data_IF_927738494989
#
_entry.id   IF_927738494989
#
_cell.length_a   1.000
_cell.length_b   1.000
_cell.length_c   1.000
_cell.angle_alpha   90.00
_cell.angle_beta   90.00
_cell.angle_gamma   90.00
#
_symmetry.space_group_name_H-M   'P 1'
#
loop_
_entity.id
_entity.type
_entity.pdbx_description
1 polymer ?
#
# COMPACT_ATOMS: atom_id res chain seq x y z
N UNK A 1 16.94 14.22 -30.30
CA UNK A 1 16.03 12.87 -30.02
C UNK A 1 15.85 13.15 -28.60
N UNK A 2 15.36 13.44 -27.48
CA UNK A 2 15.05 13.22 -25.69
C UNK A 2 15.27 11.60 -25.60
N UNK A 3 16.36 11.75 -24.42
CA UNK A 3 16.23 10.49 -23.61
C UNK A 3 15.16 10.22 -23.18
N UNK A 4 14.86 9.02 -23.28
CA UNK A 4 13.79 8.18 -23.20
C UNK A 4 13.95 6.84 -22.54
N UNK A 5 13.74 6.30 -21.39
CA UNK A 5 13.72 4.90 -21.04
C UNK A 5 12.85 3.74 -21.76
N UNK A 6 13.02 2.54 -21.45
CA UNK A 6 12.24 1.86 -21.56
C UNK A 6 11.14 1.45 -20.42
N UNK A 7 9.88 1.48 -20.77
CA UNK A 7 9.07 0.79 -19.43
C UNK A 7 9.15 0.30 -18.95
N UNK A 8 9.69 -0.91 -18.81
CA UNK A 8 10.57 -2.45 -18.61
C UNK A 8 11.79 -2.14 -17.49
N UNK A 9 12.69 -1.16 -18.20
CA UNK A 9 13.39 -0.64 -17.37
C UNK A 9 12.82 0.48 -16.00
N UNK A 10 12.01 1.00 -16.44
CA UNK A 10 11.54 2.17 -15.19
C UNK A 10 10.87 1.19 -14.24
N UNK A 11 10.27 0.29 -14.70
CA UNK A 11 9.32 -0.35 -13.77
C UNK A 11 10.47 -1.13 -12.98
N UNK A 12 11.94 -1.90 -13.32
CA UNK A 12 12.88 -2.47 -13.01
C UNK A 12 13.58 -1.29 -11.80
N UNK A 13 13.90 -0.34 -12.39
CA UNK A 13 14.60 0.59 -11.52
C UNK A 13 13.35 1.18 -10.23
N UNK A 14 12.56 1.56 -10.25
CA UNK A 14 11.14 2.22 -9.36
C UNK A 14 11.16 0.80 -8.51
N UNK A 15 10.86 0.01 -9.08
CA UNK A 15 11.27 -1.79 -7.82
C UNK A 15 12.27 -1.73 -7.28
N UNK A 16 14.00 -1.62 -8.07
CA UNK A 16 14.91 -1.39 -6.82
C UNK A 16 15.13 -0.61 -6.16
N UNK A 17 14.27 0.40 -6.28
CA UNK A 17 14.54 1.48 -5.18
C UNK A 17 13.66 1.33 -4.19
N UNK A 18 12.60 1.22 -4.64
CA UNK A 18 11.50 0.63 -3.38
C UNK A 18 12.32 -0.38 -2.72
N UNK A 19 12.74 -1.35 -3.16
CA UNK A 19 13.15 -2.63 -2.42
C UNK A 19 14.11 -1.96 -1.35
N UNK A 20 15.21 -1.29 -2.04
CA UNK A 20 16.28 -0.59 -1.38
C UNK A 20 16.18 0.27 -0.01
N UNK A 21 14.99 1.31 -0.26
CA UNK A 21 15.17 2.52 0.50
C UNK A 21 13.57 1.99 1.45
N UNK A 22 12.53 1.96 0.14
CA UNK A 22 10.97 1.89 0.91
C UNK A 22 11.05 1.03 2.00
N UNK A 23 11.08 -0.65 1.26
CA UNK A 23 11.09 -1.93 2.17
C UNK A 23 11.52 -1.82 3.38
N UNK A 24 12.87 -1.41 3.12
CA UNK A 24 14.10 -1.03 4.47
C UNK A 24 13.62 0.01 5.22
N UNK A 25 13.07 0.56 5.23
CA UNK A 25 12.68 1.86 5.67
C UNK A 25 11.49 1.37 6.79
N UNK A 26 10.73 1.03 6.06
CA UNK A 26 9.19 0.08 6.70
C UNK A 26 9.80 -0.53 7.86
N UNK A 27 10.46 -1.77 7.68
CA UNK A 27 11.11 -2.96 8.37
C UNK A 27 11.57 -1.97 9.25
N UNK A 28 12.43 -1.03 9.32
CA UNK A 28 12.43 -0.24 10.68
C UNK A 28 11.32 -0.10 11.69
N UNK A 29 10.60 0.54 10.58
CA UNK A 29 8.86 1.01 11.56
C UNK A 29 8.48 0.25 12.12
N UNK A 30 8.85 -1.31 12.04
CA UNK A 30 8.13 -2.73 12.71
C UNK A 30 6.96 -2.92 11.83
N UNK A 31 7.20 -2.94 10.45
CA UNK A 31 6.16 -3.59 9.37
C UNK A 31 7.04 -4.81 8.71
N UNK A 32 6.17 -5.89 8.55
CA UNK A 32 6.76 -7.14 8.05
C UNK A 32 6.17 -7.69 6.72
N UNK A 33 6.45 -8.57 5.94
CA UNK A 33 5.55 -8.95 4.81
C UNK A 33 4.13 -9.05 5.02
N UNK A 34 3.60 -9.32 4.77
CA UNK A 34 2.25 -10.04 4.94
C UNK A 34 2.32 -11.18 5.09
N UNK A 35 1.51 -11.77 6.67
CA UNK A 35 1.26 -13.01 6.43
C UNK A 35 0.37 -13.67 5.61
N UNK A 36 -0.69 -12.98 4.63
CA UNK A 36 -1.77 -13.80 4.26
C UNK A 36 -1.25 -14.45 2.63
N UNK A 37 -1.16 -15.56 2.61
CA UNK A 37 -1.17 -16.32 0.90
C UNK A 37 -1.84 -15.57 -0.14
N UNK A 38 -2.94 -14.85 -0.06
CA UNK A 38 -3.46 -14.06 -1.00
C UNK A 38 -2.71 -12.41 -1.57
N UNK A 39 -1.86 -12.13 -0.58
CA UNK A 39 -1.22 -11.18 -0.69
C UNK A 39 0.26 -10.92 -1.70
N UNK A 40 0.28 -10.17 -2.38
CA UNK A 40 1.66 -9.81 -3.68
C UNK A 40 2.70 -9.61 -2.28
N UNK A 41 4.17 -10.22 -2.75
CA UNK A 41 4.83 -9.60 -2.28
C UNK A 41 6.50 -9.80 -3.61
N UNK A 42 6.27 -9.07 -4.41
CA UNK A 42 7.15 -8.88 -5.61
C UNK A 42 6.11 -9.12 -7.47
N UNK A 43 6.73 -9.59 -7.98
CA UNK A 43 6.17 -9.90 -9.52
C UNK A 43 4.98 -10.21 -9.66
N UNK A 44 3.87 -9.46 -9.97
CA UNK A 44 2.33 -9.85 -10.02
C UNK A 44 2.74 -10.85 -11.61
N UNK A 45 1.23 -11.31 -11.63
CA UNK A 45 0.39 -11.99 -12.89
C UNK A 45 0.78 -10.86 -14.07
N UNK A 46 0.63 -9.73 -13.79
CA UNK A 46 0.87 -8.84 -14.71
C UNK A 46 1.83 -8.36 -15.34
N UNK A 47 3.00 -9.19 -14.40
CA UNK A 47 4.92 -8.46 -14.89
C UNK A 47 4.91 -7.05 -14.41
N UNK A 48 3.64 -6.50 -13.64
CA UNK A 48 4.13 -5.48 -12.34
C UNK A 48 5.00 -6.26 -11.10
N UNK A 49 4.96 -5.10 -9.91
CA UNK A 49 4.98 -5.39 -8.60
C UNK A 49 4.27 -4.92 -7.51
N UNK A 50 4.07 -5.74 -6.54
CA UNK A 50 3.02 -5.23 -5.72
C UNK A 50 3.64 -5.50 -4.58
N UNK A 51 3.42 -5.37 -3.22
CA UNK A 51 4.10 -5.21 -1.91
C UNK A 51 3.07 -5.22 -0.57
N UNK A 52 2.91 -5.78 -0.28
CA UNK A 52 1.96 -5.60 1.01
C UNK A 52 2.54 -5.99 2.26
N UNK A 53 2.80 -4.93 3.09
CA UNK A 53 3.18 -5.14 4.42
C UNK A 53 2.55 -4.97 5.41
N UNK A 54 2.43 -5.35 6.46
CA UNK A 54 1.73 -5.06 7.78
C UNK A 54 2.09 -4.76 8.76
N UNK A 55 1.57 -3.88 10.11
CA UNK A 55 2.16 -3.93 11.38
C UNK A 55 0.97 -3.68 12.20
N UNK A 56 1.35 -4.90 13.15
CA UNK A 56 0.37 -5.24 14.63
C UNK A 56 0.35 -4.25 16.03
N UNK A 57 -0.07 -3.57 15.92
CA UNK A 57 0.10 -2.47 17.32
C UNK A 57 -0.91 -2.65 18.11
N UNK A 58 -1.25 -2.23 19.55
CA UNK A 58 -1.71 -2.82 20.66
C UNK A 58 -2.79 -2.47 19.92
N UNK A 59 -3.84 -2.98 21.14
CA UNK A 59 -5.58 -2.83 20.84
C UNK A 59 -6.39 -3.88 19.52
N UNK A 60 -4.93 -4.67 18.99
CA UNK A 60 -5.22 -5.31 17.48
C UNK A 60 -5.28 -4.39 16.51
N UNK A 61 -5.01 -3.40 16.56
CA UNK A 61 -4.93 -2.11 14.97
C UNK A 61 -3.90 -2.90 14.50
N UNK A 62 -4.15 -3.17 13.27
CA UNK A 62 -3.20 -3.71 11.74
C UNK A 62 -3.41 -2.89 10.97
N UNK A 63 -2.27 -2.26 10.51
CA UNK A 63 -1.90 -1.56 9.87
C UNK A 63 -1.06 -1.82 8.26
N UNK A 64 -1.74 -1.77 7.65
CA UNK A 64 -1.42 -2.20 6.27
C UNK A 64 -1.29 -1.18 5.16
N UNK A 65 0.53 -1.54 4.74
CA UNK A 65 0.68 -0.76 3.30
C UNK A 65 0.56 -1.58 2.13
N UNK A 66 0.25 -1.01 1.29
CA UNK A 66 0.00 -1.79 -0.01
C UNK A 66 1.31 -0.78 -0.90
N UNK A 67 1.58 -1.37 -1.77
CA UNK A 67 1.82 -0.33 -2.78
C UNK A 67 2.34 -1.22 -4.21
N UNK A 68 1.96 -0.56 -5.02
CA UNK A 68 1.92 -0.78 -6.50
C UNK A 68 2.64 0.06 -7.70
N UNK A 69 3.35 -0.99 -8.26
CA UNK A 69 4.81 0.01 -9.12
C UNK A 69 4.63 -0.96 -10.50
N UNK A 70 3.45 0.05 -11.32
CA UNK A 70 2.96 -0.11 -12.65
C UNK A 70 3.98 0.14 -13.91
N UNK A 71 3.94 -0.89 -15.03
CA UNK A 71 4.90 -0.85 -16.39
C UNK A 71 4.85 0.31 -16.73
N UNK A 72 3.59 0.42 -17.40
CA UNK A 72 3.78 1.64 -18.03
C UNK A 72 3.18 2.87 -17.48
N UNK A 73 3.20 3.41 -15.86
CA UNK A 73 3.36 4.28 -15.07
C UNK A 73 4.75 4.56 -14.88
N UNK A 74 5.30 6.14 -14.29
CA UNK A 74 6.18 6.47 -13.68
C UNK A 74 5.90 6.55 -11.64
N UNK A 75 4.66 5.97 -11.57
CA UNK A 75 4.67 6.03 -9.78
C UNK A 75 4.87 4.80 -8.78
N UNK A 76 5.20 5.35 -8.07
CA UNK A 76 5.66 4.54 -6.64
C UNK A 76 4.27 4.19 -6.47
N UNK A 77 2.74 4.02 -6.09
CA UNK A 77 1.81 3.96 -5.52
C UNK A 77 1.74 3.04 -4.46
N UNK A 78 1.72 4.12 -3.27
CA UNK A 78 1.72 3.94 -1.63
C UNK A 78 0.31 4.16 -1.11
N UNK A 79 -0.26 2.92 -0.59
CA UNK A 79 -1.45 2.77 -0.10
C UNK A 79 -1.44 2.33 1.44
N UNK A 80 -1.92 3.45 1.72
CA UNK A 80 -2.46 3.31 3.76
C UNK A 80 -3.62 2.69 3.90
N UNK A 81 -4.09 1.76 4.84
CA UNK A 81 -5.52 1.37 5.62
C UNK A 81 -5.21 0.63 6.74
N UNK A 82 -6.34 0.75 7.50
CA UNK A 82 -5.93 0.28 9.16
C UNK A 82 -7.36 -0.28 9.72
N UNK A 83 -7.27 -0.96 10.19
CA UNK A 83 -8.30 -2.15 10.57
C UNK A 83 -8.12 -2.66 12.59
N UNK A 84 -9.05 -2.79 12.72
CA UNK A 84 -9.55 -3.44 13.93
C UNK A 84 -9.77 -4.73 13.75
N UNK A 85 -8.39 -5.58 14.07
CA UNK A 85 -9.40 -7.23 13.55
C UNK A 85 -9.63 -7.65 15.32
N UNK A 86 -10.33 -8.90 14.85
CA UNK A 86 -11.29 -9.76 15.67
C UNK A 86 -10.93 -10.89 15.40
N UNK A 87 -10.88 -12.41 16.09
CA UNK A 87 -10.51 -12.25 17.33
C UNK A 87 -9.10 -11.52 18.00
N UNK A 88 -8.85 -11.20 18.78
CA UNK A 88 -7.35 -10.51 19.28
C UNK A 88 -6.46 -11.78 19.22
N UNK A 89 -5.04 -10.92 18.01
CA UNK A 89 -3.80 -11.63 17.72
C UNK A 89 -3.06 -10.84 18.60
N UNK A 90 -1.97 -12.18 19.01
CA UNK A 90 -0.83 -11.81 19.42
C UNK A 90 0.20 -12.02 18.62
N UNK A 91 0.71 -12.03 17.55
CA UNK A 91 1.50 -11.96 16.22
C UNK A 91 0.69 -11.91 14.76
N UNK A 92 1.82 -11.20 14.23
CA UNK A 92 0.97 -11.70 12.53
C UNK A 92 1.09 -12.98 12.01
N UNK A 93 2.05 -13.96 12.89
CA UNK A 93 2.08 -15.72 12.19
C UNK A 93 0.69 -15.95 12.79
N UNK A 94 -0.42 -15.58 13.32
CA UNK A 94 -1.47 -16.30 13.85
C UNK A 94 -2.26 -16.05 12.20
N UNK A 95 -2.17 -15.12 11.25
CA UNK A 95 -2.74 -14.87 9.93
C UNK A 95 -2.27 -15.41 9.05
N UNK A 96 -1.12 -16.35 9.30
CA UNK A 96 -0.78 -17.04 7.96
C UNK A 96 -1.62 -17.96 7.16
N UNK A 97 -2.41 -18.55 7.55
CA UNK A 97 -3.33 -19.70 7.66
C UNK A 97 -4.59 -19.10 7.12
N UNK A 98 -4.80 -17.67 6.66
CA UNK A 98 -6.02 -16.78 6.92
C UNK A 98 -6.02 -16.30 5.17
N UNK A 99 -7.31 -16.12 4.68
CA UNK A 99 -7.16 -14.88 3.64
C UNK A 99 -7.50 -13.84 3.56
N UNK A 100 -6.68 -12.73 2.91
CA UNK A 100 -6.13 -11.62 2.73
C UNK A 100 -6.75 -10.64 2.33
N UNK A 101 -8.27 -11.45 0.97
CA UNK A 101 -8.97 -10.78 0.57
C UNK A 101 -9.67 -9.81 0.72
N UNK A 102 -10.01 -10.00 2.04
CA UNK A 102 -11.06 -8.96 2.97
C UNK A 102 -10.66 -7.55 3.45
N UNK A 103 -9.00 -7.54 3.14
CA UNK A 103 -8.68 -6.39 3.58
C UNK A 103 -8.35 -5.55 2.06
N UNK A 104 -8.99 -6.29 1.37
CA UNK A 104 -8.69 -5.39 -0.51
C UNK A 104 -9.92 -5.29 -0.70
N UNK A 105 -10.85 -5.76 -0.41
CA UNK A 105 -12.30 -5.75 -1.26
C UNK A 105 -13.36 -4.98 -0.08
N UNK A 106 -14.20 -3.98 -0.69
CA UNK A 106 -15.01 -3.26 -0.14
C UNK A 106 -16.16 -4.10 0.90
N UNK A 107 -16.30 -3.50 2.22
CA UNK A 107 -16.17 -2.34 2.43
C UNK A 107 -14.59 -1.70 2.62
N UNK A 108 -14.52 -2.93 3.18
CA UNK A 108 -12.91 -2.62 4.02
C UNK A 108 -11.60 -1.60 3.53
N UNK A 109 -12.03 -1.67 1.59
CA UNK A 109 -11.46 -0.94 1.02
C UNK A 109 -11.19 0.61 1.29
N UNK A 110 -12.90 0.74 1.20
CA UNK A 110 -13.48 2.30 0.84
C UNK A 110 -12.76 3.60 2.05
N UNK A 111 -11.81 2.99 3.05
CA UNK A 111 -11.06 3.49 3.76
C UNK A 111 -9.47 3.92 3.36
N UNK A 112 -9.00 3.00 2.48
CA UNK A 112 -7.82 3.52 1.95
C UNK A 112 -7.54 4.76 1.68
N UNK A 113 -6.01 5.34 1.97
CA UNK A 113 -5.41 6.68 1.80
C UNK A 113 -4.65 6.61 0.75
N UNK A 114 -4.02 7.03 -0.52
CA UNK A 114 -3.13 6.73 -0.95
C UNK A 114 -2.12 7.78 -0.42
N UNK A 115 -0.74 8.19 -0.09
CA UNK A 115 -0.08 8.83 0.78
C UNK A 115 0.21 9.85 -0.42
N UNK A 116 0.93 10.94 0.08
CA UNK A 116 0.81 12.30 -0.73
C UNK A 116 -0.35 13.00 -1.31
N UNK A 117 -1.13 12.00 -2.31
CA UNK A 117 -2.41 12.45 -2.60
C UNK A 117 -3.64 12.11 -2.02
N UNK A 118 -4.02 12.03 -1.25
CA UNK A 118 -5.07 12.05 -0.40
C UNK A 118 -5.40 12.18 1.14
N UNK A 119 -3.70 12.58 1.07
CA UNK A 119 -3.29 13.09 2.64
C UNK A 119 -3.49 14.62 3.15
N UNK A 120 -3.87 15.31 2.00
CA UNK A 120 -4.01 16.95 2.27
C UNK A 120 -5.74 17.18 1.53
N UNK A 121 -5.71 18.14 2.19
CA UNK A 121 -7.16 18.48 2.28
C UNK A 121 -6.84 20.01 2.06
N UNK A 122 -6.10 20.16 0.68
CA UNK A 122 -6.16 21.54 -0.52
C UNK A 122 -7.24 20.85 -1.79
N UNK A 123 -7.67 22.20 -2.64
CA UNK A 123 -8.27 22.06 -3.87
C UNK A 123 -7.04 21.44 -4.82
N UNK A 124 -7.94 20.03 -5.36
CA UNK A 124 -7.09 19.07 -6.14
C UNK A 124 -5.79 19.61 -6.67
N UNK A 125 -5.85 20.94 -7.93
CA UNK A 125 -5.04 21.42 -8.35
C UNK A 125 -3.71 21.62 -7.55
N UNK A 126 -3.83 21.82 -6.56
CA UNK A 126 -2.42 22.90 -5.43
C UNK A 126 -1.77 21.39 -5.63
N UNK A 127 -2.15 20.27 -4.78
CA UNK A 127 -1.13 19.04 -4.60
C UNK A 127 -0.91 18.73 -6.23
N UNK A 128 -1.29 19.06 -7.23
CA UNK A 128 -0.43 18.18 -8.26
C UNK A 128 0.48 19.18 -8.73
N UNK A 129 0.47 20.87 -8.41
CA UNK A 129 1.08 21.68 -8.88
C UNK A 129 2.55 21.90 -7.99
N UNK A 130 2.20 21.53 -6.73
CA UNK A 130 3.33 22.08 -5.44
C UNK A 130 3.96 20.89 -4.93
N UNK A 131 2.98 19.30 -4.44
CA UNK A 131 3.82 18.97 -3.32
C UNK A 131 4.00 18.13 -4.25
N UNK A 132 5.50 17.30 -3.82
CA UNK A 132 5.85 16.20 -4.24
C UNK A 132 5.45 15.22 -4.07
N UNK A 133 5.65 14.10 -5.42
CA UNK A 133 4.81 12.56 -5.43
C UNK A 133 5.67 11.68 -5.27
N UNK A 134 5.10 10.02 -5.35
CA UNK A 134 5.92 9.32 -5.99
C UNK A 134 6.16 8.91 -6.96
N UNK A 135 6.91 9.83 -7.57
CA UNK A 135 6.86 9.38 -9.34
C UNK A 135 8.18 10.19 -9.83
N UNK A 136 9.06 9.62 -10.97
CA UNK A 136 9.39 10.37 -11.19
C UNK A 136 9.22 10.92 -12.60
N UNK A 137 9.49 12.71 -12.55
CA UNK A 137 8.89 13.75 -12.78
C UNK A 137 9.09 14.10 -14.47
N UNK A 138 9.01 14.86 -15.26
CA UNK A 138 9.63 15.11 -16.62
C UNK A 138 11.46 15.17 -16.63
N UNK A 139 11.93 14.37 -17.41
CA UNK A 139 13.02 14.51 -18.02
C UNK A 139 13.82 14.55 -19.19
N UNK A 140 14.53 15.27 -19.75
CA UNK A 140 14.65 15.14 -21.21
C UNK A 140 16.46 14.34 -21.32
N UNK A 141 17.37 14.38 -20.43
CA UNK A 141 18.53 13.93 -20.52
C UNK A 141 18.43 12.41 -19.66
N UNK A 142 20.19 11.54 -19.62
CA UNK A 142 20.24 10.47 -18.74
C UNK A 142 20.47 11.02 -17.61
N UNK A 143 21.18 12.24 -17.12
CA UNK A 143 21.56 12.99 -15.69
C UNK A 143 20.46 13.62 -15.24
N UNK A 144 19.00 13.76 -15.86
CA UNK A 144 18.10 14.64 -15.78
C UNK A 144 17.32 13.21 -15.26
N UNK A 145 17.10 12.28 -15.68
CA UNK A 145 16.47 11.06 -15.60
C UNK A 145 17.12 10.43 -13.99
N UNK A 146 18.05 10.57 -14.00
CA UNK A 146 19.25 9.90 -12.80
C UNK A 146 19.11 10.95 -11.64
N UNK A 147 19.15 12.06 -11.69
CA UNK A 147 18.12 12.75 -10.80
C UNK A 147 17.21 12.91 -10.32
N UNK A 148 16.26 12.57 -10.95
CA UNK A 148 14.73 12.70 -10.61
C UNK A 148 14.52 11.14 -9.72
N UNK A 149 15.10 10.11 -10.46
CA UNK A 149 15.04 8.68 -9.48
C UNK A 149 15.79 8.86 -8.27
N UNK A 150 16.72 9.19 -8.50
CA UNK A 150 17.37 10.14 -6.49
C UNK A 150 16.45 10.91 -5.94
N UNK A 151 15.85 12.09 -6.45
CA UNK A 151 14.43 12.33 -5.78
C UNK A 151 13.54 11.59 -5.70
N UNK A 152 13.04 10.61 -5.97
CA UNK A 152 12.14 9.55 -5.97
C UNK A 152 12.57 9.03 -4.53
N UNK A 153 13.75 8.49 -4.51
CA UNK A 153 14.70 7.41 -3.34
C UNK A 153 14.72 8.38 -2.34
N UNK A 154 14.98 9.19 -2.21
CA UNK A 154 14.81 10.22 -0.92
C UNK A 154 13.08 10.11 -0.33
N UNK A 155 12.52 10.60 -1.06
CA UNK A 155 10.93 11.60 -0.61
C UNK A 155 10.60 9.75 -0.38
N UNK A 156 10.41 8.31 -1.01
CA UNK A 156 10.11 7.27 -0.09
C UNK A 156 10.81 6.70 0.85
N UNK A 157 12.13 6.90 0.88
CA UNK A 157 13.08 7.16 2.27
C UNK A 157 12.13 7.79 2.91
N UNK A 158 12.13 9.31 3.04
CA UNK A 158 11.60 10.00 3.97
C UNK A 158 10.59 9.62 5.02
N UNK A 159 9.49 9.47 3.51
CA UNK A 159 8.29 9.28 3.90
C UNK A 159 7.70 7.67 5.16
N UNK A 160 8.71 6.85 4.24
CA UNK A 160 8.41 5.59 4.87
C UNK A 160 8.94 5.58 6.31
N UNK A 161 9.97 6.54 6.45
CA UNK A 161 10.95 6.44 7.62
C UNK A 161 9.57 7.45 8.94
N UNK A 162 8.53 8.77 8.44
CA UNK A 162 7.64 8.91 8.86
C UNK A 162 6.42 8.48 8.36
N UNK A 163 5.97 7.01 8.30
CA UNK A 163 5.03 6.44 8.31
C UNK A 163 3.76 7.19 9.21
N UNK A 164 4.26 7.56 10.43
CA UNK A 164 3.35 7.60 11.19
C UNK A 164 2.32 8.83 11.25
N UNK A 165 3.32 9.45 10.36
CA UNK A 165 2.19 10.92 10.23
C UNK A 165 1.40 10.49 9.66
N UNK A 166 1.76 10.23 8.22
CA UNK A 166 0.42 9.47 7.14
C UNK A 166 -0.66 8.54 8.18
N UNK A 167 -0.10 7.86 9.19
CA UNK A 167 -1.13 6.98 10.19
C UNK A 167 -1.85 8.15 10.92
N UNK A 168 -1.52 9.19 11.27
CA UNK A 168 -1.84 10.59 11.69
C UNK A 168 -2.89 10.80 10.87
N UNK A 169 -2.99 11.48 10.14
CA UNK A 169 -3.74 11.89 8.92
C UNK A 169 -4.47 10.70 8.51
N UNK A 170 -4.53 9.87 8.18
CA UNK A 170 -5.30 8.56 8.25
C UNK A 170 -6.34 8.82 9.00
N UNK A 171 -5.82 8.48 10.36
CA UNK A 171 -6.90 8.84 11.51
C UNK A 171 -7.96 9.70 11.81
N UNK A 172 -7.14 11.19 11.21
CA UNK A 172 -8.25 12.34 11.33
C UNK A 172 -9.38 12.16 10.14
N UNK A 173 -9.29 11.31 9.17
CA UNK A 173 -10.19 11.28 8.10
C UNK A 173 -11.30 9.90 8.24
N UNK A 174 -10.52 8.45 8.89
CA UNK A 174 -10.82 7.30 8.95
C UNK A 174 -10.97 6.97 10.23
N UNK A 175 -11.93 5.90 10.46
CA UNK A 175 -12.11 5.43 12.16
C UNK A 175 -11.86 3.76 11.19
N UNK A 176 -11.10 2.59 12.47
CA UNK A 176 -10.31 0.99 11.91
C UNK A 176 -11.80 0.64 11.33
N UNK A 177 -11.92 -0.08 10.23
CA UNK A 177 -12.95 -1.05 10.39
C UNK A 177 -12.84 -1.92 11.01
N UNK A 178 -13.55 -2.98 11.45
CA UNK A 178 -13.77 -3.76 12.59
C UNK A 178 -13.56 -5.13 11.36
N UNK A 179 -12.50 -5.86 11.22
CA UNK A 179 -12.06 -7.11 10.21
C UNK A 179 -12.80 -8.27 11.73
N UNK A 180 -13.58 -9.18 10.80
CA UNK A 180 -13.30 -10.48 11.65
C UNK A 180 -12.45 -11.27 10.57
N UNK A 181 -10.78 -11.94 11.21
CA UNK A 181 -10.49 -12.54 10.35
C UNK A 181 -10.33 -13.97 10.16
N UNK A 182 -10.89 -14.87 11.12
CA UNK A 182 -11.26 -16.39 11.81
C UNK A 182 -12.33 -16.46 10.68
N UNK A 183 -13.59 -15.68 10.32
CA UNK A 183 -14.87 -15.78 9.51
C UNK A 183 -14.32 -16.27 8.20
N UNK A 184 -14.48 -17.39 7.53
CA UNK A 184 -14.66 -17.43 6.16
C UNK A 184 -15.17 -19.14 5.99
N UNK A 185 -16.39 -18.87 6.75
CA UNK A 185 -17.56 -20.15 5.83
C UNK A 185 -18.67 -19.94 6.94
N UNK A 186 -19.85 -20.05 6.74
CA UNK A 186 -21.25 -20.34 7.01
C UNK A 186 -22.28 -18.61 6.91
N UNK A 187 -22.41 -17.99 6.08
CA UNK A 187 -23.51 -17.03 5.70
C UNK A 187 -24.27 -17.50 4.49
N UNK A 188 -23.77 -18.98 3.44
CA UNK A 188 -24.15 -19.34 2.38
C UNK A 188 -25.33 -19.88 2.67
N UNK A 189 -25.71 -20.49 4.02
CA UNK A 189 -26.46 -21.72 4.52
C UNK A 189 -27.78 -20.89 5.23
N UNK A 190 -27.90 -19.96 5.57
CA UNK A 190 -29.29 -19.42 6.22
C UNK A 190 -30.54 -18.60 5.29
N UNK A 191 -30.11 -18.20 3.77
CA UNK A 191 -31.27 -17.67 3.50
C UNK A 191 -32.16 -18.56 2.16
N UNK A 192 -31.94 -20.03 2.12
CA UNK A 192 -32.63 -20.80 1.25
C UNK A 192 -33.64 -21.56 1.86
N UNK A 193 -33.88 -21.41 2.68
CA UNK A 193 -34.78 -22.29 4.07
C UNK A 193 -36.69 -21.89 3.32
N UNK A 194 -37.21 -20.56 3.60
CA UNK A 194 -37.78 -20.01 3.23
C UNK A 194 -39.28 -19.30 2.18
N UNK A 195 -38.90 -19.96 1.17
CA UNK A 195 -40.24 -19.79 0.33
C UNK A 195 -40.69 -21.04 -0.40
N UNK A 196 -41.15 -22.04 0.78
CA UNK A 196 -42.57 -23.02 0.12
C UNK A 196 -43.86 -22.65 1.14
N UNK A 197 -44.62 -21.59 0.63
CA UNK A 197 -45.89 -21.90 0.56
C UNK A 197 -46.75 -21.91 -1.03
#
# INVERSE_FOLDING_TARGET
MFYKLKPKENLDLRNKLFLEKGIVALKKQGFEKSPFNTDWYGRTNHNDFSYTMYRLKKENELQKIETHILRNENWIQIRLNIFKIRPEINSLEELKESDGLKFHLPPNSLTEMRLRSDTYDCMPLFYMLFLPEHKIGRYFTKNGFNKRLKELSELVLKDMRNIDFYIAKWKEKYKPKTVNWKSDTNEKIKNTAHNTV
#
